data_IF_520776164585
#
_entry.id   IF_520776164585
#
_cell.length_a   1.000
_cell.length_b   1.000
_cell.length_c   1.000
_cell.angle_alpha   90.00
_cell.angle_beta   90.00
_cell.angle_gamma   90.00
#
_symmetry.space_group_name_H-M   'P 1'
#
loop_
_entity.id
_entity.type
_entity.pdbx_description
1 polymer ?
#
# COMPACT_ATOMS: atom_id res chain seq x y z
N UNK A 1 -7.32 -35.49 2.46
CA UNK A 1 -7.25 -34.06 1.58
C UNK A 1 -6.00 -33.55 2.04
N UNK A 2 -5.21 -32.98 1.41
CA UNK A 2 -3.91 -32.57 1.43
C UNK A 2 -3.92 -31.16 2.08
N UNK A 3 -3.48 -31.45 3.51
CA UNK A 3 -3.30 -30.28 4.30
C UNK A 3 -2.65 -29.06 3.60
N UNK A 4 -3.52 -27.93 3.05
CA UNK A 4 -2.94 -26.54 2.12
C UNK A 4 -3.46 -25.59 3.12
N UNK A 5 -2.70 -24.19 3.45
CA UNK A 5 -2.72 -23.55 3.69
C UNK A 5 -3.35 -22.40 2.78
N UNK A 6 -4.17 -21.39 2.96
CA UNK A 6 -4.90 -20.28 2.32
C UNK A 6 -4.16 -19.48 2.55
N UNK A 7 -4.28 -18.01 1.23
CA UNK A 7 -3.89 -16.64 1.87
C UNK A 7 -4.86 -15.67 0.62
N UNK A 8 -5.76 -15.23 1.48
CA UNK A 8 -6.79 -13.89 0.86
C UNK A 8 -6.16 -12.48 1.54
N UNK A 9 -5.46 -12.23 0.71
CA UNK A 9 -4.96 -10.73 0.53
C UNK A 9 -6.47 -9.77 -0.50
N UNK A 10 -6.62 -9.06 0.72
CA UNK A 10 -7.67 -7.78 0.39
C UNK A 10 -6.96 -6.39 0.31
N UNK A 11 -7.22 -5.55 -0.76
CA UNK A 11 -6.60 -4.17 -0.50
C UNK A 11 -5.97 -4.25 -1.16
N UNK A 12 -4.71 -3.61 -1.38
CA UNK A 12 -3.30 -3.20 -1.93
C UNK A 12 -2.31 -3.74 -2.31
N UNK A 13 -1.14 -3.39 -2.58
CA UNK A 13 0.28 -3.86 -3.36
C UNK A 13 0.81 -4.30 -2.05
N UNK A 14 1.00 -3.86 -1.07
CA UNK A 14 1.62 -4.31 0.16
C UNK A 14 0.83 -5.05 0.85
N UNK A 15 -0.53 -5.39 0.77
CA UNK A 15 -0.92 -6.99 1.33
C UNK A 15 -0.59 -8.01 0.48
N UNK A 16 -0.63 -7.55 -0.97
CA UNK A 16 -0.20 -8.41 -1.93
C UNK A 16 2.28 -9.13 -1.30
N UNK A 17 2.20 -8.05 -0.97
CA UNK A 17 3.99 -8.32 -0.35
C UNK A 17 3.46 -9.12 0.62
N UNK A 18 2.99 -8.90 1.71
CA UNK A 18 2.98 -9.24 2.80
C UNK A 18 2.37 -10.29 3.09
N UNK A 19 1.55 -11.14 1.95
CA UNK A 19 1.32 -12.01 1.73
C UNK A 19 2.17 -13.25 1.07
N UNK A 20 2.86 -12.64 0.68
CA UNK A 20 4.29 -13.53 0.25
C UNK A 20 5.31 -13.89 1.52
N UNK A 21 5.43 -12.87 2.28
CA UNK A 21 5.93 -13.24 3.17
C UNK A 21 5.80 -13.76 4.87
N UNK A 22 3.88 -13.88 4.72
CA UNK A 22 3.18 -14.69 5.38
C UNK A 22 3.34 -16.05 5.07
N UNK A 23 3.22 -16.61 3.36
CA UNK A 23 3.50 -17.75 2.93
C UNK A 23 4.77 -18.81 3.29
N UNK A 24 5.81 -17.30 3.36
CA UNK A 24 7.05 -18.23 3.88
C UNK A 24 7.26 -18.73 4.97
N UNK A 25 6.75 -17.64 6.03
CA UNK A 25 6.54 -17.91 7.14
C UNK A 25 5.96 -19.15 7.66
N UNK A 26 4.80 -18.88 7.27
CA UNK A 26 3.80 -20.57 7.34
C UNK A 26 5.23 -22.00 6.69
N UNK A 27 5.45 -21.71 6.01
CA UNK A 27 6.63 -22.79 5.11
C UNK A 27 7.60 -22.96 6.33
N UNK A 28 8.11 -22.13 6.85
CA UNK A 28 9.11 -22.31 7.35
C UNK A 28 9.46 -23.04 8.18
N UNK A 29 7.81 -22.55 8.85
CA UNK A 29 7.72 -22.80 10.31
C UNK A 29 6.59 -24.48 10.31
N UNK A 30 6.97 -25.13 9.27
CA UNK A 30 6.19 -26.10 9.08
C UNK A 30 4.34 -25.91 9.07
N UNK A 31 4.16 -25.14 8.89
CA UNK A 31 2.51 -24.71 9.43
C UNK A 31 1.36 -25.14 8.36
N UNK A 32 0.35 -26.06 8.88
CA UNK A 32 -0.54 -26.37 7.95
C UNK A 32 -2.02 -25.72 8.55
N UNK A 33 -3.09 -26.17 7.43
CA UNK A 33 -4.10 -26.03 7.66
C UNK A 33 -4.53 -24.61 8.23
N UNK A 34 -4.41 -23.73 7.98
CA UNK A 34 -3.92 -22.30 8.75
C UNK A 34 -4.58 -21.45 7.34
N UNK A 35 -5.51 -20.12 7.53
CA UNK A 35 -5.62 -19.57 6.13
C UNK A 35 -5.94 -18.09 6.93
N UNK A 36 -5.35 -17.31 6.56
CA UNK A 36 -4.81 -15.90 6.64
C UNK A 36 -5.56 -15.38 5.82
N UNK A 37 -6.56 -14.18 6.19
CA UNK A 37 -7.17 -13.23 6.14
C UNK A 37 -6.16 -11.94 6.24
N UNK A 38 -5.42 -11.23 5.13
CA UNK A 38 -4.98 -10.12 5.07
C UNK A 38 -5.70 -9.18 5.06
N UNK A 39 -6.37 -8.37 5.82
CA UNK A 39 -7.06 -7.63 5.61
C UNK A 39 -7.13 -5.58 5.46
N UNK A 40 -8.24 -5.54 4.71
CA UNK A 40 -8.03 -3.65 4.42
C UNK A 40 -8.66 -2.87 5.25
N UNK A 41 -8.64 -1.43 5.67
CA UNK A 41 -9.37 -0.77 6.49
C UNK A 41 -9.89 0.52 5.26
N UNK A 42 -9.53 0.63 4.50
CA UNK A 42 -9.76 1.99 3.80
C UNK A 42 -11.16 2.47 3.30
N UNK A 43 -12.41 1.02 3.17
CA UNK A 43 -13.62 1.67 3.03
C UNK A 43 -14.44 1.08 4.21
N UNK A 44 -15.73 1.13 4.19
CA UNK A 44 -16.81 0.28 4.73
C UNK A 44 -16.97 -1.27 4.35
N UNK A 45 -16.89 -1.15 2.81
CA UNK A 45 -16.84 -2.17 1.88
C UNK A 45 -15.88 -2.95 1.91
N UNK A 46 -14.73 -2.77 2.14
CA UNK A 46 -13.47 -3.29 1.81
C UNK A 46 -13.83 -4.17 3.83
N UNK A 47 -14.34 -3.75 4.67
CA UNK A 47 -14.27 -4.44 5.93
C UNK A 47 -15.01 -5.43 5.56
N UNK A 48 -16.15 -4.91 5.05
CA UNK A 48 -17.52 -5.76 4.81
C UNK A 48 -16.60 -7.16 4.34
N UNK A 49 -16.17 -6.82 3.33
CA UNK A 49 -15.49 -8.13 2.12
C UNK A 49 -14.77 -8.65 3.36
N UNK A 50 -14.20 -8.46 4.32
CA UNK A 50 -13.10 -9.04 5.49
C UNK A 50 -14.18 -9.86 6.08
N UNK A 51 -15.28 -9.25 6.86
CA UNK A 51 -16.05 -10.53 7.19
C UNK A 51 -16.32 -11.53 6.42
N UNK A 52 -16.78 -11.23 5.29
CA UNK A 52 -17.14 -12.36 4.23
C UNK A 52 -16.34 -13.05 4.05
N UNK A 53 -15.19 -12.89 3.88
CA UNK A 53 -14.24 -13.67 3.34
C UNK A 53 -14.01 -14.87 5.05
N UNK A 54 -13.71 -14.24 5.68
CA UNK A 54 -13.95 -14.95 7.15
C UNK A 54 -14.86 -16.06 7.20
N UNK A 55 -15.75 -15.67 6.84
CA UNK A 55 -16.99 -17.04 6.62
C UNK A 55 -17.13 -17.99 5.81
N UNK A 56 -17.09 -17.52 4.54
CA UNK A 56 -16.53 -18.05 3.44
C UNK A 56 -15.13 -19.07 3.90
N UNK A 57 -13.74 -18.64 4.35
CA UNK A 57 -13.10 -19.67 4.71
C UNK A 57 -13.15 -20.91 6.06
N UNK A 58 -14.15 -20.32 6.18
CA UNK A 58 -14.35 -21.29 7.75
C UNK A 58 -15.65 -22.45 7.25
N UNK A 59 -16.46 -22.09 6.25
CA UNK A 59 -17.23 -22.88 5.72
C UNK A 59 -16.42 -23.75 5.21
N UNK A 60 -15.23 -23.42 3.75
CA UNK A 60 -14.77 -23.89 2.99
C UNK A 60 -13.81 -24.96 3.47
N UNK A 61 -12.86 -24.05 4.46
CA UNK A 61 -11.85 -25.42 5.14
C UNK A 61 -12.18 -25.34 6.66
N UNK A 62 -13.25 -25.98 7.11
CA UNK A 62 -13.82 -26.18 8.84
C UNK A 62 -12.69 -26.44 9.71
N UNK A 63 -11.43 -27.41 8.93
CA UNK A 63 -10.38 -27.43 9.82
C UNK A 63 -9.32 -26.68 9.96
N UNK A 64 -9.19 -25.57 8.61
CA UNK A 64 -8.39 -24.68 9.06
C UNK A 64 -8.14 -23.74 10.48
N UNK A 65 -7.16 -23.43 10.92
CA UNK A 65 -7.18 -22.31 11.79
C UNK A 65 -7.46 -21.19 10.56
N UNK A 66 -8.63 -20.43 11.05
CA UNK A 66 -8.45 -19.23 10.48
C UNK A 66 -7.66 -17.62 11.25
N UNK A 67 -6.53 -17.68 10.84
CA UNK A 67 -6.41 -15.95 11.47
C UNK A 67 -6.97 -14.68 10.40
N UNK A 68 -6.54 -13.86 11.12
CA UNK A 68 -6.93 -12.47 10.75
C UNK A 68 -5.77 -11.25 10.82
N UNK A 69 -5.44 -10.88 9.56
CA UNK A 69 -4.29 -9.65 9.72
C UNK A 69 -4.47 -8.77 8.98
N UNK A 70 -3.73 -7.12 9.32
CA UNK A 70 -3.84 -6.29 7.89
C UNK A 70 -4.64 -4.90 8.82
N UNK A 71 -4.68 -3.97 7.75
CA UNK A 71 -5.33 -2.58 8.31
C UNK A 71 -6.60 -3.20 9.27
N UNK A 72 -7.61 -3.56 9.16
CA UNK A 72 -8.64 -3.80 9.84
C UNK A 72 -8.49 -4.44 10.94
N UNK A 73 -7.65 -5.39 10.93
CA UNK A 73 -7.53 -5.88 12.16
C UNK A 73 -6.45 -5.28 13.06
N UNK A 74 -5.64 -4.48 12.56
CA UNK A 74 -4.55 -3.46 13.39
C UNK A 74 -5.82 -2.59 13.98
N UNK A 75 -6.49 -2.02 13.28
CA UNK A 75 -7.32 -0.96 13.96
C UNK A 75 -8.51 -1.06 14.79
N UNK A 76 -9.15 -1.99 14.81
CA UNK A 76 -9.94 -2.71 15.35
C UNK A 76 -9.84 -4.46 15.53
N UNK A 77 -8.64 -4.93 16.53
CA UNK A 77 -8.59 -6.11 16.65
C UNK A 77 -10.15 -7.02 17.12
N UNK A 78 -10.30 -6.44 18.65
CA UNK A 78 -11.26 -6.98 19.21
C UNK A 78 -12.42 -7.10 18.62
N UNK A 79 -12.66 -6.44 17.48
CA UNK A 79 -13.76 -7.04 16.28
C UNK A 79 -13.90 -8.17 15.99
N UNK A 80 -13.01 -9.20 15.36
CA UNK A 80 -12.41 -9.81 14.61
C UNK A 80 -12.05 -10.72 15.71
N UNK A 81 -11.35 -10.63 16.70
CA UNK A 81 -11.79 -11.47 17.79
C UNK A 81 -12.40 -12.32 18.20
N UNK A 82 -13.45 -11.45 18.41
CA UNK A 82 -14.97 -11.77 18.92
C UNK A 82 -15.87 -12.82 17.87
N UNK A 83 -15.11 -12.72 17.18
CA UNK A 83 -15.88 -13.22 15.94
C UNK A 83 -15.46 -15.01 16.59
N UNK A 84 -16.53 -15.99 16.29
CA UNK A 84 -16.67 -17.02 16.61
C UNK A 84 -15.72 -18.09 15.10
N UNK A 85 -15.62 -17.49 14.14
CA UNK A 85 -14.63 -18.64 13.13
C UNK A 85 -13.08 -17.89 13.14
N UNK A 86 -12.79 -17.06 14.19
CA UNK A 86 -11.49 -16.60 14.37
C UNK A 86 -10.83 -17.47 15.15
N UNK A 87 -9.64 -17.52 14.68
CA UNK A 87 -8.36 -18.33 16.02
C UNK A 87 -7.50 -17.50 16.26
N UNK A 88 -7.13 -16.24 15.64
CA UNK A 88 -6.22 -15.72 16.29
C UNK A 88 -6.29 -14.31 15.26
N UNK A 89 -6.11 -13.05 15.91
CA UNK A 89 -5.44 -11.91 15.02
C UNK A 89 -4.22 -10.71 15.57
N UNK A 90 -3.46 -11.15 14.56
CA UNK A 90 -2.24 -10.60 14.48
C UNK A 90 -2.09 -9.16 13.75
N UNK A 91 -1.11 -8.55 14.26
CA UNK A 91 -1.32 -7.23 13.81
C UNK A 91 -0.44 -6.83 12.80
N UNK A 92 0.11 -5.44 12.29
CA UNK A 92 0.53 -5.01 10.75
C UNK A 92 2.05 -5.54 10.84
N UNK A 93 2.62 -5.51 12.11
CA UNK A 93 4.30 -5.65 12.41
C UNK A 93 4.08 -7.16 12.80
N UNK A 94 3.81 -7.32 13.41
CA UNK A 94 3.67 -8.57 14.35
C UNK A 94 3.51 -10.15 12.72
N UNK A 95 2.82 -9.53 12.02
CA UNK A 95 2.73 -10.75 11.14
C UNK A 95 3.90 -10.91 10.18
N UNK A 96 4.77 -9.84 10.20
CA UNK A 96 6.17 -9.86 9.49
C UNK A 96 7.31 -10.84 10.30
N UNK A 97 6.96 -10.78 11.43
CA UNK A 97 7.78 -11.25 12.43
C UNK A 97 7.67 -13.44 12.65
N UNK A 98 9.19 -13.87 12.13
CA UNK A 98 8.88 -15.21 12.37
C UNK A 98 8.28 -15.74 13.20
N UNK A 99 8.75 -15.11 14.87
CA UNK A 99 8.21 -15.76 15.71
C UNK A 99 7.20 -15.88 16.38
N UNK A 100 6.00 -14.86 15.72
CA UNK A 100 4.67 -15.07 15.87
C UNK A 100 3.88 -15.82 15.55
N UNK A 101 4.50 -16.88 14.17
CA UNK A 101 4.12 -17.83 13.12
C UNK A 101 4.09 -18.68 13.97
N UNK A 102 5.66 -18.95 14.43
CA UNK A 102 5.62 -19.85 15.84
C UNK A 102 5.01 -20.57 16.64
N UNK A 103 4.55 -19.56 17.18
CA UNK A 103 3.61 -19.67 18.59
C UNK A 103 2.10 -19.40 18.05
N UNK A 104 1.83 -19.55 16.76
CA UNK A 104 0.76 -19.67 16.47
C UNK A 104 -0.09 -20.39 17.00
N UNK A 105 0.16 -21.92 17.57
CA UNK A 105 -0.84 -22.78 17.94
C UNK A 105 -1.63 -22.41 19.42
N UNK A 106 -0.97 -21.62 20.43
CA UNK A 106 -1.11 -21.32 21.55
C UNK A 106 -2.32 -20.61 21.20
N UNK A 107 -3.74 -21.09 21.68
CA UNK A 107 -4.93 -20.59 22.18
C UNK A 107 -5.31 -19.11 21.60
N UNK A 108 -6.53 -19.14 21.40
CA UNK A 108 -6.94 -17.43 21.03
C UNK A 108 -6.45 -16.50 20.92
N UNK A 109 -5.58 -16.43 20.34
CA UNK A 109 -4.17 -15.54 20.40
C UNK A 109 -4.58 -13.95 19.69
N UNK A 110 -4.69 -12.76 20.96
CA UNK A 110 -4.48 -11.42 20.25
C UNK A 110 -3.18 -10.99 20.16
N UNK A 111 -2.27 -10.73 19.25
CA UNK A 111 -0.93 -10.41 18.74
C UNK A 111 -1.08 -9.28 18.11
N UNK A 112 -1.52 -8.14 18.55
CA UNK A 112 -1.90 -6.59 17.73
C UNK A 112 -0.81 -5.87 18.93
N UNK A 113 0.46 -5.22 18.82
CA UNK A 113 0.94 -3.77 19.06
C UNK A 113 0.46 -2.05 18.67
N UNK A 114 1.25 -1.41 19.37
CA UNK A 114 0.88 -0.35 19.21
C UNK A 114 1.78 -0.12 17.82
N UNK A 115 0.82 -0.11 16.67
CA UNK A 115 1.65 0.59 15.03
C UNK A 115 2.21 2.20 15.40
N UNK A 116 1.97 2.79 16.06
CA UNK A 116 2.18 4.18 16.18
C UNK A 116 3.41 4.45 16.62
N UNK A 117 4.19 3.72 17.93
CA UNK A 117 5.44 3.63 18.01
C UNK A 117 6.42 2.68 17.36
N UNK A 118 6.06 2.12 16.22
CA UNK A 118 6.97 1.54 15.39
C UNK A 118 7.63 2.24 14.92
N UNK A 119 9.28 2.42 14.94
CA UNK A 119 9.93 2.83 14.10
C UNK A 119 11.00 2.81 13.32
N UNK A 120 10.68 1.19 13.09
CA UNK A 120 11.73 0.42 11.88
C UNK A 120 10.65 -0.32 10.89
N UNK A 121 10.93 -0.74 9.83
CA UNK A 121 10.17 -1.53 8.95
C UNK A 121 11.25 -3.25 9.75
N UNK A 122 10.22 -4.32 9.29
CA UNK A 122 10.39 -5.11 9.76
C UNK A 122 11.60 -6.05 8.42
N UNK A 123 12.47 -6.73 8.93
CA UNK A 123 13.42 -6.69 7.59
C UNK A 123 12.44 -8.26 6.94
N UNK A 124 12.69 -8.33 5.77
CA UNK A 124 12.75 -9.66 5.15
C UNK A 124 13.23 -10.03 4.06
N UNK A 125 12.70 -10.78 3.34
CA UNK A 125 12.85 -11.06 1.59
C UNK A 125 12.06 -11.97 1.24
N UNK A 126 11.75 -11.50 0.27
CA UNK A 126 10.84 -12.70 -0.71
C UNK A 126 11.84 -12.82 -2.23
N UNK A 127 11.71 -14.31 -2.36
CA UNK A 127 12.48 -14.59 -3.51
C UNK A 127 11.60 -14.78 -4.61
N UNK A 128 10.33 -14.92 -4.38
CA UNK A 128 9.24 -15.51 -5.87
C UNK A 128 7.55 -14.61 -5.13
N UNK A 129 7.03 -14.22 -6.01
CA UNK A 129 5.22 -14.07 -6.20
C UNK A 129 4.92 -14.82 -6.84
N UNK A 130 3.98 -15.62 -6.56
CA UNK A 130 3.47 -16.92 -6.81
C UNK A 130 2.49 -16.78 -8.13
N UNK A 131 2.67 -17.15 -9.36
CA UNK A 131 1.26 -16.46 -10.33
C UNK A 131 1.24 -15.14 -10.40
N UNK A 132 2.65 -14.13 -10.06
CA UNK A 132 2.74 -12.66 -10.69
C UNK A 132 3.79 -12.47 -11.78
N UNK A 133 3.43 -11.89 -12.67
CA UNK A 133 4.88 -11.48 -13.82
C UNK A 133 5.36 -10.46 -13.63
N UNK A 134 4.86 -9.69 -11.91
CA UNK A 134 5.61 -8.45 -11.64
C UNK A 134 5.97 -8.54 -10.07
N UNK A 135 7.34 -8.04 -9.71
CA UNK A 135 7.51 -8.54 -8.03
C UNK A 135 7.40 -6.91 -7.44
N UNK A 136 6.30 -7.21 -6.55
CA UNK A 136 6.23 -5.47 -5.52
C UNK A 136 7.40 -6.10 -4.70
N UNK A 137 8.37 -4.55 -4.64
CA UNK A 137 8.98 -4.45 -3.33
C UNK A 137 8.60 -2.93 -2.56
N UNK A 138 8.50 -3.15 -1.12
CA UNK A 138 8.02 -2.47 -0.16
C UNK A 138 9.58 -1.76 0.24
N UNK A 139 9.40 -0.67 -0.12
CA UNK A 139 10.47 0.75 -0.13
C UNK A 139 9.61 1.33 1.39
N UNK A 140 8.64 1.23 1.58
CA UNK A 140 8.18 2.39 2.74
C UNK A 140 6.80 1.55 3.04
N UNK A 141 6.93 1.89 4.50
CA UNK A 141 5.31 1.90 5.07
C UNK A 141 5.04 2.74 5.95
N UNK A 142 3.39 3.22 6.04
CA UNK A 142 2.94 3.88 7.16
C UNK A 142 2.79 5.39 6.59
N UNK A 143 2.39 7.02 7.58
CA UNK A 143 2.33 7.79 6.46
C UNK A 143 2.15 8.93 8.13
N UNK A 144 3.43 9.92 7.75
CA UNK A 144 3.00 11.10 8.82
C UNK A 144 1.99 12.28 7.78
N UNK A 145 1.02 11.57 7.25
CA UNK A 145 -0.01 12.53 7.02
C UNK A 145 -0.84 12.36 7.61
N UNK A 146 -1.76 13.68 7.62
CA UNK A 146 -3.16 13.25 8.54
C UNK A 146 -4.46 14.17 7.68
N UNK A 147 -4.46 13.37 6.37
CA UNK A 147 -5.62 13.75 5.60
C UNK A 147 -6.82 13.15 6.28
N UNK A 148 -8.16 14.16 6.45
CA UNK A 148 -9.36 14.17 7.12
C UNK A 148 -9.94 12.90 7.20
N UNK A 149 -10.02 12.43 6.02
CA UNK A 149 -10.83 11.29 5.92
C UNK A 149 -9.65 9.40 5.89
N UNK A 150 -8.81 9.97 6.09
CA UNK A 150 -7.91 9.13 5.76
C UNK A 150 -7.39 8.13 7.76
N UNK A 151 -8.12 6.85 7.31
CA UNK A 151 -7.39 5.31 8.26
C UNK A 151 -6.13 5.03 8.35
N UNK A 152 -5.74 5.23 7.29
CA UNK A 152 -4.31 4.08 7.20
C UNK A 152 -3.49 4.54 8.02
N UNK A 153 -3.38 6.07 9.02
CA UNK A 153 -2.01 5.76 9.87
C UNK A 153 -2.04 5.02 11.18
N UNK A 154 -3.58 4.73 11.21
CA UNK A 154 -3.88 4.10 12.63
C UNK A 154 -3.72 2.54 11.94
N UNK A 155 -3.95 2.18 11.02
CA UNK A 155 -3.50 1.00 10.53
C UNK A 155 -2.38 0.27 10.30
N UNK A 156 -0.90 1.32 9.98
CA UNK A 156 0.06 1.08 9.23
C UNK A 156 1.00 1.79 10.12
N UNK A 157 0.97 2.51 11.10
CA UNK A 157 2.25 3.50 11.43
C UNK A 157 2.51 4.85 11.29
N UNK A 158 3.30 5.50 11.71
CA UNK A 158 4.05 6.86 10.91
C UNK A 158 5.28 6.10 9.76
N UNK A 159 5.75 6.94 9.04
CA UNK A 159 6.47 7.04 8.02
C UNK A 159 7.90 6.75 8.58
N UNK A 160 7.73 4.91 7.67
CA UNK A 160 9.62 4.11 7.78
C UNK A 160 9.97 3.76 6.73
N UNK A 161 10.68 4.37 6.33
CA UNK A 161 11.74 3.90 5.08
C UNK A 161 12.65 2.60 5.21
N UNK A 162 12.64 1.74 4.30
CA UNK A 162 13.48 0.64 3.85
C UNK A 162 14.90 1.21 3.60
N UNK A 163 15.75 0.96 4.12
CA UNK A 163 17.42 1.29 3.90
C UNK A 163 17.92 1.03 2.52
N UNK A 164 17.92 2.03 1.87
CA UNK A 164 18.51 1.93 0.00
C UNK A 164 18.85 0.50 -0.31
N UNK A 165 20.21 0.48 0.15
CA UNK A 165 21.01 -0.77 0.47
C UNK A 165 19.86 -2.06 0.06
N UNK A 166 19.10 -2.15 1.57
CA UNK A 166 18.64 -3.78 1.26
C UNK A 166 17.67 -3.63 0.43
N UNK A 167 16.64 -2.50 -0.17
CA UNK A 167 15.87 -2.58 -1.60
C UNK A 167 16.96 -2.93 -2.62
N UNK A 168 17.97 -2.46 -3.16
CA UNK A 168 18.66 -2.79 -4.09
C UNK A 168 19.10 -4.31 -4.10
N UNK A 169 19.55 -4.63 -3.09
CA UNK A 169 19.74 -5.71 -2.71
C UNK A 169 18.79 -6.90 -2.84
N UNK A 170 16.87 -6.72 -2.48
CA UNK A 170 16.30 -7.24 -2.46
C UNK A 170 15.43 -7.36 -4.22
N UNK A 171 16.00 -5.94 -5.11
CA UNK A 171 15.73 -5.94 -6.65
C UNK A 171 16.28 -7.22 -7.13
N UNK A 172 17.95 -6.84 -6.94
CA UNK A 172 18.93 -8.36 -7.35
C UNK A 172 18.28 -9.45 -7.27
N UNK A 173 17.72 -9.80 -6.31
CA UNK A 173 17.54 -11.14 -5.85
C UNK A 173 16.42 -11.96 -7.16
N UNK A 174 15.14 -10.73 -6.58
CA UNK A 174 14.29 -10.83 -7.68
C UNK A 174 14.82 -10.90 -9.58
N UNK A 175 15.62 -10.03 -9.90
CA UNK A 175 15.85 -9.96 -10.82
C UNK A 175 16.72 -11.39 -11.45
N UNK A 176 17.63 -11.66 -10.39
CA UNK A 176 18.16 -13.09 -10.34
C UNK A 176 17.74 -14.24 -10.91
N UNK A 177 16.24 -14.29 -10.16
CA UNK A 177 14.92 -15.10 -10.48
C UNK A 177 13.97 -14.72 -11.66
N UNK A 178 14.40 -14.36 -12.53
CA UNK A 178 14.19 -13.96 -13.79
C UNK A 178 13.29 -13.24 -13.86
N UNK A 179 12.68 -12.17 -12.60
CA UNK A 179 11.88 -11.08 -13.07
C UNK A 179 11.83 -10.00 -13.78
N UNK A 180 11.54 -9.49 -14.53
CA UNK A 180 11.26 -8.45 -15.54
C UNK A 180 11.40 -7.20 -15.06
N UNK A 181 10.35 -7.35 -14.07
CA UNK A 181 9.22 -5.64 -13.54
C UNK A 181 9.19 -6.60 -12.21
N UNK A 182 9.74 -4.91 -11.59
CA UNK A 182 9.58 -4.87 -10.44
C UNK A 182 8.17 -3.15 -10.37
N UNK A 183 7.72 -3.57 -9.32
CA UNK A 183 7.05 -2.22 -8.54
C UNK A 183 7.30 -2.03 -7.08
N UNK A 184 7.73 -0.58 -7.33
CA UNK A 184 8.01 -0.22 -6.32
C UNK A 184 6.79 0.32 -5.14
N UNK A 185 6.49 0.04 -3.91
CA UNK A 185 4.93 0.02 -3.24
C UNK A 185 5.44 0.59 -1.94
N UNK A 186 4.42 1.32 -1.60
CA UNK A 186 4.37 1.83 0.01
C UNK A 186 2.94 2.74 0.25
N UNK A 187 2.81 2.84 1.13
CA UNK A 187 1.66 3.97 1.66
C UNK A 187 1.56 5.08 1.34
N UNK A 188 2.94 5.54 1.38
CA UNK A 188 3.35 7.25 0.47
C UNK A 188 4.73 7.16 0.12
N UNK A 189 5.08 6.32 -1.06
CA UNK A 189 6.22 6.52 -1.68
C UNK A 189 7.13 7.72 -1.88
N UNK A 190 6.53 8.84 -2.33
CA UNK A 190 7.00 10.34 -2.30
C UNK A 190 7.76 10.72 -1.01
N UNK A 191 7.28 10.53 -0.33
CA UNK A 191 7.83 10.62 1.49
C UNK A 191 9.25 10.05 1.93
N UNK A 192 9.26 9.09 1.04
CA UNK A 192 10.76 8.10 1.37
C UNK A 192 11.54 8.22 1.65
N UNK A 193 12.66 8.19 2.90
CA UNK A 193 13.85 8.54 3.67
C UNK A 193 14.06 9.53 4.41
N UNK A 194 12.73 10.77 4.54
CA UNK A 194 12.92 11.28 5.44
C UNK A 194 12.99 11.26 6.63
N UNK A 195 12.79 9.37 7.26
CA UNK A 195 13.28 9.44 8.30
C UNK A 195 14.82 8.55 8.47
N UNK A 196 15.39 8.31 7.10
CA UNK A 196 16.21 7.54 7.57
C UNK A 196 17.64 8.53 7.60
N UNK A 197 18.42 8.26 8.19
CA UNK A 197 19.74 8.70 7.97
C UNK A 197 20.38 9.54 7.03
N UNK A 198 20.52 10.57 6.69
CA UNK A 198 20.96 11.09 5.76
C UNK A 198 19.96 12.16 4.41
N UNK A 199 18.79 11.06 5.09
CA UNK A 199 17.49 11.73 4.13
C UNK A 199 17.16 11.83 2.98
N UNK A 200 17.98 10.65 2.40
CA UNK A 200 17.96 10.04 1.07
C UNK A 200 16.58 10.60 0.21
N UNK A 201 16.27 11.43 -0.57
CA UNK A 201 14.89 11.56 -1.62
C UNK A 201 14.39 10.13 -2.29
N UNK A 202 13.37 10.14 -2.64
CA UNK A 202 12.78 9.28 -3.24
C UNK A 202 13.28 8.77 -4.78
N UNK A 203 13.68 10.33 -5.76
CA UNK A 203 14.42 10.14 -6.60
C UNK A 203 16.06 10.47 -6.47
N UNK A 204 16.40 9.77 -5.78
CA UNK A 204 17.90 9.06 -5.28
C UNK A 204 17.64 8.17 -5.10
N UNK A 205 16.50 7.23 -4.63
CA UNK A 205 16.47 5.90 -4.40
C UNK A 205 16.37 5.33 -5.73
N UNK A 206 15.37 5.51 -6.53
CA UNK A 206 15.70 5.02 -8.07
C UNK A 206 16.41 5.21 -8.68
N UNK A 207 17.55 6.81 -9.14
CA UNK A 207 18.63 6.74 -9.88
C UNK A 207 19.17 5.48 -8.90
N UNK A 208 19.65 5.04 -7.42
CA UNK A 208 20.74 3.75 -7.12
C UNK A 208 19.71 2.92 -8.12
N UNK A 209 18.58 2.31 -7.74
CA UNK A 209 18.39 1.27 -8.07
C UNK A 209 18.63 1.36 -10.00
N UNK A 210 18.18 1.95 -10.58
CA UNK A 210 18.61 2.26 -12.14
C UNK A 210 20.00 1.60 -12.08
N UNK A 211 21.28 2.57 -11.54
CA UNK A 211 22.39 2.38 -11.55
C UNK A 211 23.16 1.18 -11.31
N UNK A 212 22.46 0.38 -9.68
CA UNK A 212 23.48 -0.91 -9.13
C UNK A 212 22.58 -1.79 -9.63
N UNK A 213 21.46 -2.18 -10.28
CA UNK A 213 20.65 -3.03 -11.07
C UNK A 213 20.73 -3.25 -12.61
N UNK A 214 21.27 -2.84 -13.55
CA UNK A 214 21.41 -2.43 -14.82
C UNK A 214 20.66 -3.60 -15.44
N UNK A 215 20.44 -4.77 -14.57
CA UNK A 215 19.85 -6.23 -15.47
C UNK A 215 18.20 -5.67 -15.21
N UNK A 216 17.62 -4.73 -14.36
CA UNK A 216 16.43 -4.57 -14.25
C UNK A 216 15.90 -3.80 -15.70
N UNK A 217 14.38 -4.62 -16.05
CA UNK A 217 14.24 -3.99 -17.67
C UNK A 217 13.02 -3.24 -17.23
N UNK A 218 12.48 -3.23 -16.13
CA UNK A 218 11.24 -2.72 -16.30
C UNK A 218 10.89 -2.18 -14.27
N UNK A 219 10.99 -0.83 -14.20
CA UNK A 219 10.80 -0.33 -13.07
C UNK A 219 9.33 0.47 -12.82
N UNK A 220 8.47 0.09 -12.14
CA UNK A 220 7.34 0.86 -11.77
C UNK A 220 7.14 1.60 -10.96
N UNK A 221 6.26 2.59 -10.73
CA UNK A 221 5.97 3.35 -9.37
C UNK A 221 4.46 3.10 -8.60
N UNK A 222 4.37 3.00 -7.53
CA UNK A 222 2.94 2.65 -7.04
C UNK A 222 2.30 4.43 -7.11
N UNK A 223 1.71 4.50 -6.47
CA UNK A 223 0.67 5.98 -6.24
C UNK A 223 1.44 7.02 -6.08
N UNK A 224 1.55 8.22 -6.33
CA UNK A 224 3.04 9.66 -6.38
C UNK A 224 2.19 10.24 -5.81
N UNK A 225 2.79 10.93 -4.85
CA UNK A 225 2.30 12.68 -4.73
C UNK A 225 2.77 13.77 -5.35
N UNK A 226 2.47 14.43 -6.00
CA UNK A 226 2.78 15.31 -7.28
C UNK A 226 3.23 16.28 -6.07
N UNK A 227 2.85 17.08 -4.94
CA UNK A 227 3.63 18.03 -4.16
C UNK A 227 4.92 17.32 -3.86
N UNK A 228 4.97 16.26 -3.74
CA UNK A 228 6.05 15.82 -2.70
C UNK A 228 7.51 15.06 -3.97
N UNK A 229 7.27 15.36 -5.20
CA UNK A 229 8.57 15.40 -6.31
C UNK A 229 9.32 16.40 -6.39
N UNK A 230 10.75 16.04 -5.98
CA UNK A 230 12.11 16.76 -6.32
C UNK A 230 12.58 16.84 -7.78
N UNK A 231 13.32 17.84 -7.74
CA UNK A 231 13.75 18.60 -9.04
C UNK A 231 14.77 17.32 -9.81
N UNK A 232 15.23 16.09 -8.66
CA UNK A 232 15.83 15.20 -9.90
C UNK A 232 15.21 14.11 -9.97
N UNK A 233 13.72 14.07 -9.63
CA UNK A 233 12.62 13.75 -10.53
C UNK A 233 12.50 13.73 -12.31
N UNK A 234 13.03 14.63 -12.58
CA UNK A 234 12.62 14.72 -13.93
C UNK A 234 13.94 14.75 -15.03
N UNK A 235 14.97 14.11 -14.25
CA UNK A 235 15.73 13.32 -15.35
C UNK A 235 15.81 11.84 -14.69
N UNK A 236 15.23 11.46 -13.69
CA UNK A 236 14.63 10.00 -14.21
C UNK A 236 13.98 9.94 -15.13
N UNK A 237 12.95 10.68 -15.65
CA UNK A 237 11.85 9.94 -15.92
C UNK A 237 12.73 10.27 -17.86
N UNK A 238 13.68 10.11 -17.96
CA UNK A 238 14.31 9.84 -19.37
C UNK A 238 14.96 8.88 -19.26
N UNK A 239 14.95 7.67 -18.55
CA UNK A 239 14.94 6.50 -18.42
C UNK A 239 14.39 5.80 -18.97
N UNK A 240 14.10 4.85 -20.10
CA UNK A 240 13.43 3.66 -20.66
C UNK A 240 13.11 2.60 -20.13
N UNK A 241 13.48 2.22 -18.62
CA UNK A 241 13.28 1.27 -17.96
C UNK A 241 12.12 1.99 -17.12
N UNK A 242 12.41 3.32 -16.86
CA UNK A 242 11.07 3.63 -15.41
C UNK A 242 9.63 3.49 -16.98
N UNK A 243 8.71 2.69 -15.98
CA UNK A 243 7.48 2.22 -17.01
C UNK A 243 6.70 3.75 -17.00
N UNK A 244 6.10 4.06 -18.32
CA UNK A 244 5.84 5.47 -18.36
C UNK A 244 4.31 5.61 -17.83
N UNK A 245 3.57 5.23 -16.66
CA UNK A 245 2.51 5.27 -16.44
C UNK A 245 2.66 5.56 -14.86
N UNK A 246 1.95 6.61 -14.62
CA UNK A 246 2.02 7.42 -13.01
C UNK A 246 0.97 7.64 -12.45
N UNK A 247 0.32 7.19 -11.35
CA UNK A 247 -0.94 6.96 -10.84
C UNK A 247 -0.57 8.15 -9.58
N UNK A 248 -1.57 9.22 -9.52
CA UNK A 248 -1.10 9.99 -8.73
C UNK A 248 -2.61 9.88 -7.58
N UNK A 249 -1.81 10.02 -6.33
CA UNK A 249 -3.31 10.35 -5.38
C UNK A 249 -3.56 12.00 -5.11
N UNK A 250 -4.61 12.36 -6.29
CA UNK A 250 -5.44 13.87 -6.27
C UNK A 250 -6.24 13.88 -5.49
N UNK A 251 -7.50 13.16 -5.32
CA UNK A 251 -8.47 12.90 -3.98
C UNK A 251 -9.95 13.32 -4.27
N UNK A 252 -9.51 14.78 -5.33
CA UNK A 252 -10.50 16.14 -5.80
C UNK A 252 -9.94 16.75 -6.53
N UNK A 253 -10.66 17.51 -7.47
CA UNK A 253 -10.56 18.48 -8.54
C UNK A 253 -10.46 19.89 -8.00
N UNK A 254 -10.96 20.16 -6.96
CA UNK A 254 -11.33 21.58 -6.23
C UNK A 254 -10.46 21.67 -5.02
N UNK A 255 -9.19 22.79 -4.77
CA UNK A 255 -8.92 23.59 -4.41
C UNK A 255 -9.35 23.60 -2.76
N UNK A 256 -10.85 23.96 -2.43
CA UNK A 256 -10.94 23.99 -1.51
C UNK A 256 -11.63 22.58 -0.49
N UNK A 257 -12.05 21.41 -1.29
CA UNK A 257 -12.15 20.64 -0.90
C UNK A 257 -10.79 19.38 -0.43
N UNK A 258 -9.90 19.98 -1.67
CA UNK A 258 -8.44 19.24 -0.99
C UNK A 258 -7.66 20.14 0.05
N UNK A 259 -8.21 21.29 0.35
CA UNK A 259 -8.10 22.22 1.60
C UNK A 259 -8.63 20.84 2.57
N UNK A 260 -9.68 20.64 2.89
CA UNK A 260 -10.79 19.88 3.86
C UNK A 260 -10.70 19.21 4.20
N UNK A 261 -9.84 18.10 2.78
CA UNK A 261 -9.05 16.97 3.09
C UNK A 261 -7.61 16.69 3.69
N UNK A 262 -6.86 18.39 3.70
CA UNK A 262 -6.10 18.27 4.41
C UNK A 262 -4.76 17.78 3.45
N UNK A 263 -4.97 18.23 1.88
CA UNK A 263 -3.73 17.36 0.92
C UNK A 263 -3.09 18.93 0.95
N UNK A 264 -1.89 18.33 0.21
CA UNK A 264 -0.39 19.43 0.03
C UNK A 264 -0.56 19.75 -1.43
N UNK A 265 -0.91 19.39 -2.21
CA UNK A 265 -0.98 20.02 -3.44
C UNK A 265 -2.53 20.69 -4.14
N UNK A 266 -2.25 21.50 -4.77
CA UNK A 266 -3.34 22.03 -5.28
C UNK A 266 -3.66 21.68 -6.87
N UNK A 267 -4.86 22.04 -7.27
CA UNK A 267 -5.57 21.67 -8.55
C UNK A 267 -3.94 21.48 -9.66
N UNK A 268 -3.92 23.25 -9.87
CA UNK A 268 -2.56 23.62 -10.36
C UNK A 268 -1.47 22.97 -10.72
N UNK A 269 -0.97 22.59 -8.99
CA UNK A 269 0.14 21.63 -9.48
C UNK A 269 -0.38 20.24 -9.70
N UNK A 270 -1.16 19.56 -9.45
CA UNK A 270 -1.75 18.29 -10.41
C UNK A 270 -1.69 18.98 -11.66
N UNK A 271 -2.23 19.96 -12.48
CA UNK A 271 -2.10 20.02 -13.94
C UNK A 271 -0.59 20.16 -14.61
N UNK A 272 -0.02 20.95 -13.56
CA UNK A 272 1.28 21.04 -14.13
C UNK A 272 2.23 20.20 -13.73
N UNK A 273 2.52 18.76 -13.26
CA UNK A 273 3.12 18.12 -12.86
C UNK A 273 2.82 17.15 -14.48
N UNK A 274 1.11 17.35 -14.46
CA UNK A 274 1.05 16.09 -15.56
C UNK A 274 1.77 16.88 -17.06
N UNK A 275 1.60 17.98 -17.37
CA UNK A 275 2.24 18.86 -18.17
C UNK A 275 3.48 18.49 -18.58
N UNK A 276 4.18 18.51 -16.98
CA UNK A 276 5.81 18.64 -17.60
C UNK A 276 6.37 16.82 -17.26
N UNK A 277 5.39 16.27 -17.01
CA UNK A 277 5.94 15.06 -17.47
C UNK A 277 5.84 15.10 -18.83
N UNK A 278 4.96 14.87 -19.43
CA UNK A 278 4.33 14.66 -20.79
C UNK A 278 5.47 15.26 -21.84
N UNK A 279 5.75 16.69 -21.23
CA UNK A 279 6.93 17.38 -22.03
C UNK A 279 8.26 16.42 -22.03
N UNK A 280 8.81 15.66 -21.31
CA UNK A 280 9.53 14.88 -21.10
C UNK A 280 9.19 13.87 -21.71
N UNK A 281 8.23 12.62 -21.32
CA UNK A 281 7.96 11.78 -21.37
C UNK A 281 6.42 11.90 -22.24
N UNK A 282 6.52 11.70 -23.73
CA UNK A 282 5.31 11.60 -24.55
C UNK A 282 4.43 10.60 -24.77
N UNK A 283 4.78 9.67 -24.02
CA UNK A 283 4.37 8.34 -24.10
C UNK A 283 3.49 8.12 -22.75
N UNK A 284 3.80 9.01 -21.82
CA UNK A 284 3.28 9.07 -20.36
C UNK A 284 1.63 8.75 -20.60
N UNK A 285 1.15 7.93 -19.43
CA UNK A 285 -0.30 7.88 -19.06
C UNK A 285 -0.28 8.02 -17.62
N UNK A 286 -1.66 9.00 -17.13
CA UNK A 286 -1.59 8.71 -15.55
C UNK A 286 -2.95 8.13 -15.35
N UNK A 287 -2.66 7.56 -14.12
CA UNK A 287 -4.27 7.53 -13.71
C UNK A 287 -4.35 8.06 -12.36
N UNK A 288 -5.09 8.25 -11.37
CA UNK A 288 -5.93 9.32 -10.19
C UNK A 288 -6.43 8.14 -9.61
N UNK A 289 -6.65 8.21 -8.64
CA UNK A 289 -7.72 8.31 -7.14
C UNK A 289 -8.24 9.50 -7.05
N UNK A 290 -9.50 9.62 -7.09
CA UNK A 290 -10.40 10.33 -6.64
C UNK A 290 -12.24 10.11 -5.93
N UNK A 291 -11.74 10.95 -4.54
CA UNK A 291 -13.30 10.60 -3.82
C UNK A 291 -13.76 11.52 -4.25
N UNK A 292 -15.59 11.15 -4.10
CA UNK A 292 -16.59 11.41 -5.08
C UNK A 292 -17.32 11.34 -3.61
N UNK A 293 -18.23 12.84 -3.23
CA UNK A 293 -19.00 12.83 -2.26
C UNK A 293 -18.18 13.06 -0.60
N UNK A 294 -17.65 13.47 -0.84
CA UNK A 294 -16.66 14.43 0.23
C UNK A 294 -17.57 15.20 0.84
N UNK A 295 -17.58 15.18 2.22
CA UNK A 295 -18.65 16.03 3.46
C UNK A 295 -18.49 17.59 2.48
N UNK A 296 -19.46 18.57 2.12
CA UNK A 296 -19.58 19.48 2.27
C UNK A 296 -18.97 19.87 0.44
N UNK A 297 -18.61 18.69 -0.09
CA UNK A 297 -18.59 18.73 -1.64
C UNK A 297 -19.65 19.60 -2.31
N UNK A 298 -20.07 20.53 -3.17
CA UNK A 298 -21.29 20.99 -4.22
C UNK A 298 -20.93 20.00 -5.73
N UNK A 299 -22.14 20.25 -6.32
CA UNK A 299 -22.55 19.88 -7.52
C UNK A 299 -21.14 20.89 -8.21
N UNK A 300 -20.79 21.56 -8.30
CA UNK A 300 -19.79 22.37 -9.23
C UNK A 300 -18.83 22.59 -8.57
N UNK A 301 -18.44 22.24 -7.26
CA UNK A 301 -16.86 21.19 -6.70
C UNK A 301 -16.25 19.92 -7.31
N UNK A 302 -17.42 19.11 -7.53
CA UNK A 302 -17.35 17.94 -8.24
C UNK A 302 -16.83 18.23 -9.63
N UNK A 303 -17.94 19.18 -10.18
CA UNK A 303 -17.67 19.00 -11.98
C UNK A 303 -15.86 20.31 -12.24
N UNK A 304 -15.68 20.26 -11.05
CA UNK A 304 -13.97 20.56 -11.06
C UNK A 304 -13.13 19.57 -11.11
N UNK A 305 -13.43 18.64 -10.47
CA UNK A 305 -12.93 17.11 -10.40
C UNK A 305 -13.19 16.44 -11.98
N UNK A 306 -14.65 16.54 -12.63
CA UNK A 306 -14.55 16.23 -13.71
C UNK A 306 -13.26 16.65 -14.51
N UNK A 307 -13.51 18.21 -14.35
CA UNK A 307 -12.93 19.04 -15.80
C UNK A 307 -10.75 18.42 -15.24
N UNK A 308 -10.45 18.21 -14.18
CA UNK A 308 -9.53 18.24 -13.95
C UNK A 308 -9.06 16.55 -14.63
N UNK A 309 -9.75 16.00 -15.07
CA UNK A 309 -9.60 14.37 -15.78
C UNK A 309 -8.79 15.09 -16.51
N UNK A 310 -9.86 15.78 -17.58
CA UNK A 310 -8.90 16.44 -19.17
C UNK A 310 -7.70 17.09 -19.15
N UNK A 311 -8.12 17.85 -18.04
CA UNK A 311 -6.90 18.87 -17.89
C UNK A 311 -5.56 18.41 -17.37
N UNK A 312 -5.87 16.65 -16.96
CA UNK A 312 -4.24 16.09 -16.42
C UNK A 312 -4.75 14.81 -17.76
N UNK A 313 -5.51 14.87 -18.63
CA UNK A 313 -4.98 13.58 -19.71
C UNK A 313 -5.27 12.24 -18.88
N UNK A 314 -5.76 12.23 -17.81
CA UNK A 314 -6.52 10.87 -16.96
C UNK A 314 -6.91 10.12 -18.19
N UNK A 315 -5.97 8.83 -17.99
CA UNK A 315 -6.67 7.86 -18.51
C UNK A 315 -6.94 6.54 -17.83
N UNK A 316 -7.17 5.98 -16.31
CA UNK A 316 -7.40 5.29 -15.82
C UNK A 316 -7.75 6.13 -14.41
N UNK A 317 -9.06 5.91 -13.82
CA UNK A 317 -9.63 6.75 -12.82
C UNK A 317 -9.58 5.48 -11.57
N UNK A 318 -9.99 5.20 -10.81
CA UNK A 318 -10.18 5.17 -9.57
C UNK A 318 -10.92 5.56 -8.68
N UNK A 319 -12.60 5.92 -8.84
CA UNK A 319 -13.35 6.51 -8.09
C UNK A 319 -13.81 5.72 -6.96
N UNK A 320 -13.83 6.74 -5.63
CA UNK A 320 -13.86 6.20 -4.61
C UNK A 320 -15.45 6.89 -4.08
N UNK A 321 -16.50 6.43 -3.55
CA UNK A 321 -17.56 7.20 -3.10
C UNK A 321 -16.74 7.41 -1.66
N UNK A 322 -17.08 8.54 -1.30
CA UNK A 322 -16.54 8.85 0.54
C UNK A 322 -17.37 7.80 1.06
N UNK A 323 -16.34 7.13 2.28
CA UNK A 323 -16.38 5.95 3.21
C UNK A 323 -16.31 7.05 4.16
N UNK A 324 -16.93 7.28 5.24
CA UNK A 324 -16.61 7.91 6.77
C UNK A 324 -15.61 6.53 7.39
N UNK A 325 -14.87 7.01 7.83
CA UNK A 325 -14.10 6.21 8.73
C UNK A 325 -14.49 6.64 10.60
N UNK A 326 -14.63 6.04 11.13
CA UNK A 326 -14.67 6.35 12.88
C UNK A 326 -13.29 6.95 13.33
N UNK A 327 -13.35 7.76 13.79
CA UNK A 327 -12.38 8.59 14.20
C UNK A 327 -11.36 9.71 13.14
N UNK A 328 -11.74 9.75 12.14
CA UNK A 328 -11.30 10.17 11.16
C UNK A 328 -12.04 12.07 11.29
N UNK A 329 -11.87 13.23 11.10
CA UNK A 329 -12.30 14.29 11.40
C UNK A 329 -13.18 14.20 9.99
N UNK A 330 -13.10 14.00 9.03
CA UNK A 330 -14.47 14.29 7.86
C UNK A 330 -15.35 13.34 7.92
N UNK A 331 -15.04 12.41 8.91
CA UNK A 331 -16.70 11.86 9.55
C UNK A 331 -18.03 12.60 10.60
N UNK A 332 -16.86 13.75 11.09
CA UNK A 332 -17.81 14.77 11.60
C UNK A 332 -18.03 15.81 11.11
N UNK A 333 -17.68 16.07 10.18
CA UNK A 333 -18.06 17.29 8.85
C UNK A 333 -19.74 17.12 8.08
#
# INVERSE_FOLDING_TARGET
>A
MKNKNHIVNLGCRLNIYEGEIIKNHLKTNNLNNVTVINSCAVTEEAEKKVSYEIRKAKKNFPNNKIVVTGCAAQINPLKYKDLKEVDSVIGNTEKLETLTWKNIDQSKNLKVGNILEESKTVPNSIEKFEGKSRAYIEIQQGCNHRCTFCIIPFGRGNNRSVPAGEIVNKIKKIVSNGYNEVVLTGVDITDYGKDLPAKPTFSNLIKRILKLVPELRQLRLSSIDCAEIDEDFWDILKDERLMPHFHISLQAGNNLILKRMKRRHSREMAINFCKKVLSIRKDATFGADIIAGFPTETETMFQDSIKLVDECNLTHLHIFPYSPRENTPASRM
#
